data_IF_585419472749
#
_entry.id   IF_585419472749
#
_cell.length_a   1.000
_cell.length_b   1.000
_cell.length_c   1.000
_cell.angle_alpha   90.00
_cell.angle_beta   90.00
_cell.angle_gamma   90.00
#
_symmetry.space_group_name_H-M   'P 1'
#
loop_
_entity.id
_entity.type
_entity.pdbx_description
1 polymer ?
#
# COMPACT_ATOMS: atom_id res chain seq x y z
N UNK A 1 -25.04 54.01 26.85
CA UNK A 1 -26.31 53.31 26.21
C UNK A 1 -25.52 52.17 25.94
N UNK A 2 -25.80 50.93 26.27
CA UNK A 2 -25.48 49.57 25.79
C UNK A 2 -26.26 48.93 24.81
N UNK A 3 -25.75 48.98 23.82
CA UNK A 3 -26.86 47.62 22.53
C UNK A 3 -26.79 46.56 22.80
N UNK A 4 -27.64 45.95 23.60
CA UNK A 4 -27.66 44.28 23.90
C UNK A 4 -27.30 44.31 21.95
N UNK A 5 -26.42 42.95 21.86
CA UNK A 5 -26.31 42.61 20.78
C UNK A 5 -26.82 41.58 20.98
N UNK A 6 -28.04 40.77 20.22
CA UNK A 6 -28.53 39.57 20.64
C UNK A 6 -28.05 38.42 19.93
N UNK A 7 -27.59 37.99 20.85
CA UNK A 7 -26.72 36.39 20.19
C UNK A 7 -27.88 35.55 20.46
N UNK A 8 -28.48 35.79 19.63
CA UNK A 8 -30.20 34.93 19.34
C UNK A 8 -29.55 33.46 19.12
N UNK A 9 -29.30 32.43 19.53
CA UNK A 9 -29.31 31.19 19.00
C UNK A 9 -28.48 30.80 17.83
N UNK A 10 -27.04 30.52 17.60
CA UNK A 10 -26.24 30.03 16.73
C UNK A 10 -26.98 28.76 16.79
N UNK A 11 -27.67 28.91 14.97
CA UNK A 11 -28.26 27.64 14.28
C UNK A 11 -27.96 26.22 15.01
N UNK A 12 -28.96 25.77 15.67
CA UNK A 12 -28.74 24.45 16.36
C UNK A 12 -28.34 22.77 15.39
N UNK A 13 -29.01 23.50 14.56
CA UNK A 13 -29.25 22.41 13.28
C UNK A 13 -27.83 22.48 12.48
N UNK A 14 -27.46 23.64 12.24
CA UNK A 14 -26.33 24.25 11.76
C UNK A 14 -25.20 23.59 12.35
N UNK A 15 -25.02 23.81 13.68
CA UNK A 15 -24.03 23.01 14.82
C UNK A 15 -23.62 21.47 14.54
N UNK A 16 -25.05 21.08 14.65
CA UNK A 16 -25.31 19.54 14.81
C UNK A 16 -24.83 18.53 13.15
N UNK A 17 -24.86 19.36 12.12
CA UNK A 17 -24.86 18.93 11.02
C UNK A 17 -23.14 19.26 10.87
N UNK A 18 -22.33 20.36 11.29
CA UNK A 18 -20.74 20.84 11.57
C UNK A 18 -20.17 19.46 11.87
N UNK A 19 -21.16 18.98 13.49
CA UNK A 19 -20.43 18.15 14.30
C UNK A 19 -20.40 16.17 13.41
N UNK A 20 -21.83 16.25 12.66
CA UNK A 20 -21.73 15.37 11.93
C UNK A 20 -20.97 15.08 10.73
N UNK A 21 -20.42 16.17 10.15
CA UNK A 21 -19.77 16.25 8.76
C UNK A 21 -18.38 15.93 9.37
N UNK A 22 -17.64 16.32 10.50
CA UNK A 22 -16.78 16.20 11.19
C UNK A 22 -16.29 15.37 11.51
N UNK A 23 -17.39 14.29 12.09
CA UNK A 23 -17.20 13.06 12.65
C UNK A 23 -17.25 11.91 11.11
N UNK A 24 -17.63 12.13 10.49
CA UNK A 24 -18.10 11.03 9.12
C UNK A 24 -16.34 11.73 8.10
N UNK A 25 -15.83 12.73 8.28
CA UNK A 25 -14.96 13.35 7.85
C UNK A 25 -13.66 12.57 8.50
N UNK A 26 -13.59 12.33 9.92
CA UNK A 26 -12.29 11.88 10.64
C UNK A 26 -12.39 10.56 10.44
N UNK A 27 -13.63 9.86 9.90
CA UNK A 27 -13.88 8.14 10.28
C UNK A 27 -13.45 7.73 8.52
N UNK A 28 -14.11 8.68 8.04
CA UNK A 28 -13.56 8.78 6.62
C UNK A 28 -11.79 8.63 6.21
N UNK A 29 -11.18 9.74 6.84
CA UNK A 29 -9.73 9.73 6.70
C UNK A 29 -9.02 8.55 7.49
N UNK A 30 -9.46 8.42 8.68
CA UNK A 30 -8.77 7.23 9.26
C UNK A 30 -9.15 5.81 8.44
N UNK A 31 -10.36 5.52 7.73
CA UNK A 31 -10.37 4.52 6.80
C UNK A 31 -9.08 4.36 5.58
N UNK A 32 -9.11 6.03 5.14
CA UNK A 32 -8.25 5.97 3.96
C UNK A 32 -6.87 5.93 4.10
N UNK A 33 -6.66 6.21 5.41
CA UNK A 33 -5.22 5.85 6.28
C UNK A 33 -4.66 4.91 6.45
N UNK A 34 -5.60 3.72 7.12
CA UNK A 34 -5.50 2.33 6.88
C UNK A 34 -5.42 1.37 5.86
N UNK A 35 -6.37 1.84 4.63
CA UNK A 35 -6.16 1.52 3.75
C UNK A 35 -4.82 1.74 2.73
N UNK A 36 -3.91 2.90 3.05
CA UNK A 36 -3.07 3.20 2.74
C UNK A 36 -1.43 2.54 3.42
N UNK A 37 -1.98 2.44 4.75
CA UNK A 37 -0.77 1.38 5.71
C UNK A 37 -0.49 -0.14 4.87
N UNK A 38 -1.79 -0.58 5.01
CA UNK A 38 -2.22 -1.73 4.26
C UNK A 38 -1.71 -2.19 2.90
N UNK A 39 -1.89 -1.35 1.96
CA UNK A 39 -1.23 -0.88 0.55
C UNK A 39 -0.05 -0.89 0.42
N UNK A 40 1.00 0.27 1.88
CA UNK A 40 2.36 0.30 1.46
C UNK A 40 2.88 -1.01 2.49
N UNK A 41 2.31 -1.65 3.06
CA UNK A 41 2.77 -2.71 4.04
C UNK A 41 3.95 -1.99 5.13
N UNK A 42 3.28 -0.83 5.82
CA UNK A 42 3.52 -0.16 6.60
C UNK A 42 4.62 0.17 7.63
N UNK A 43 6.09 -0.82 7.23
CA UNK A 43 7.28 -0.71 7.74
C UNK A 43 8.14 0.77 7.32
N UNK A 44 7.12 1.17 6.97
CA UNK A 44 8.13 2.49 5.84
C UNK A 44 8.09 3.93 6.50
N UNK A 45 6.69 3.84 7.39
CA UNK A 45 6.34 4.95 7.85
C UNK A 45 7.45 5.66 9.19
N UNK A 46 8.86 4.66 9.57
CA UNK A 46 9.15 4.89 10.37
C UNK A 46 10.41 5.90 9.69
N UNK A 47 11.12 5.73 8.81
CA UNK A 47 12.27 6.09 7.98
C UNK A 47 12.28 6.73 6.46
N UNK A 48 10.98 7.82 7.00
CA UNK A 48 10.85 9.36 6.35
C UNK A 48 10.27 8.96 4.67
N UNK A 49 10.48 9.65 4.04
CA UNK A 49 9.59 9.94 2.41
C UNK A 49 10.64 8.97 1.81
N UNK A 50 9.68 8.78 1.03
CA UNK A 50 10.41 7.27 0.09
C UNK A 50 11.56 7.75 -1.50
N UNK A 51 12.23 9.20 -1.09
CA UNK A 51 13.10 9.75 -1.68
C UNK A 51 14.35 10.18 -0.83
N UNK A 52 14.08 9.66 0.09
CA UNK A 52 15.66 9.43 1.42
C UNK A 52 16.64 8.93 0.63
N UNK A 53 17.85 9.20 1.16
CA UNK A 53 19.28 8.45 0.84
C UNK A 53 18.78 7.46 1.25
N UNK A 54 18.72 7.51 2.61
CA UNK A 54 18.75 6.24 3.58
C UNK A 54 17.79 5.02 2.62
N UNK A 55 16.53 5.39 2.28
CA UNK A 55 15.62 5.04 1.46
C UNK A 55 16.45 3.81 0.67
N UNK A 56 16.50 4.31 -0.60
CA UNK A 56 17.04 3.81 -1.66
C UNK A 56 18.37 3.39 -1.21
N UNK A 57 19.60 3.40 -0.13
CA UNK A 57 20.24 2.15 0.24
C UNK A 57 19.91 1.20 0.68
N UNK A 58 18.51 0.94 2.00
CA UNK A 58 17.79 -0.18 1.90
C UNK A 58 17.66 -0.57 0.99
N UNK A 59 16.68 -0.14 -0.04
CA UNK A 59 16.40 -0.73 -1.29
C UNK A 59 17.29 -1.38 -2.05
N UNK A 60 18.55 -0.55 -2.17
CA UNK A 60 19.27 -1.53 -2.70
C UNK A 60 19.90 -2.81 -2.33
N UNK A 61 20.33 -2.61 -0.68
CA UNK A 61 20.58 -4.05 -0.22
C UNK A 61 19.52 -5.05 0.15
N UNK A 62 18.11 -4.96 0.01
CA UNK A 62 17.07 -5.38 0.26
C UNK A 62 17.42 -6.11 -1.37
N UNK A 63 17.50 -5.28 -2.84
CA UNK A 63 17.49 -6.08 -4.33
C UNK A 63 18.78 -6.94 -4.45
N UNK A 64 19.81 -6.38 -3.63
CA UNK A 64 20.69 -6.91 -3.31
C UNK A 64 20.58 -8.42 -3.02
N UNK A 65 19.96 -8.59 -1.43
CA UNK A 65 19.76 -9.68 -0.83
C UNK A 65 18.45 -10.53 -1.91
N UNK A 66 18.06 -9.67 -2.36
CA UNK A 66 16.87 -10.49 -2.96
C UNK A 66 17.18 -11.37 -4.75
N UNK A 67 18.31 -10.48 -5.00
CA UNK A 67 18.51 -10.72 -6.29
C UNK A 67 18.47 -12.44 -6.87
N UNK A 68 17.52 -13.10 -7.75
CA UNK A 68 17.56 -14.24 -8.17
C UNK A 68 18.23 -14.28 -9.25
N UNK A 69 19.93 -15.17 -8.58
CA UNK A 69 21.04 -15.37 -9.30
C UNK A 69 20.48 -16.94 -10.52
N UNK A 70 20.03 -17.68 -9.60
CA UNK A 70 19.76 -19.26 -9.71
C UNK A 70 18.31 -19.81 -9.67
N UNK A 71 17.28 -20.91 -10.43
CA UNK A 71 16.36 -21.23 -10.21
C UNK A 71 16.30 -22.65 -10.84
N UNK A 72 15.29 -23.31 -9.71
CA UNK A 72 15.25 -24.54 -10.80
C UNK A 72 14.31 -24.55 -11.97
N UNK A 73 14.52 -25.50 -13.17
CA UNK A 73 12.90 -25.41 -14.05
C UNK A 73 12.21 -26.39 -13.37
N UNK A 74 11.15 -26.32 -14.72
CA UNK A 74 10.09 -27.60 -14.61
C UNK A 74 10.59 -29.06 -14.27
N UNK A 75 11.47 -29.42 -15.04
CA UNK A 75 12.29 -30.49 -15.06
C UNK A 75 13.65 -31.05 -13.94
N UNK A 76 13.36 -29.63 -13.32
CA UNK A 76 14.19 -29.92 -11.64
C UNK A 76 15.87 -29.39 -11.61
N UNK A 77 16.36 -28.86 -13.06
CA UNK A 77 17.61 -28.62 -13.44
C UNK A 77 17.86 -27.49 -12.89
N UNK A 78 18.93 -27.16 -12.45
CA UNK A 78 19.22 -25.76 -11.73
C UNK A 78 20.04 -24.88 -12.77
N UNK A 79 19.31 -23.85 -13.26
CA UNK A 79 19.61 -23.04 -14.33
C UNK A 79 19.96 -21.34 -13.44
N UNK A 80 21.39 -21.19 -14.17
CA UNK A 80 22.01 -19.65 -13.36
C UNK A 80 22.40 -19.01 -14.59
N UNK A 81 21.85 -19.24 -15.69
CA UNK A 81 22.41 -18.16 -16.86
C UNK A 81 21.00 -17.33 -15.95
N UNK A 82 21.49 -15.99 -16.58
CA UNK A 82 20.48 -15.18 -16.18
C UNK A 82 19.12 -14.77 -17.08
N UNK A 83 19.52 -14.72 -18.47
CA UNK A 83 18.28 -14.93 -19.24
C UNK A 83 17.41 -15.94 -19.37
N UNK A 84 18.00 -17.27 -18.95
CA UNK A 84 17.40 -17.83 -18.94
C UNK A 84 16.18 -18.19 -17.85
N UNK A 85 17.34 -17.50 -16.70
CA UNK A 85 16.48 -17.84 -15.40
C UNK A 85 14.77 -16.28 -15.69
N UNK A 86 15.11 -15.65 -16.24
CA UNK A 86 13.70 -15.01 -16.75
C UNK A 86 13.12 -15.44 -17.63
N UNK A 87 13.52 -16.65 -18.28
CA UNK A 87 12.36 -16.97 -19.08
C UNK A 87 11.35 -17.99 -18.30
N UNK A 88 12.30 -18.97 -17.35
CA UNK A 88 11.37 -19.68 -16.30
C UNK A 88 10.75 -19.17 -15.65
N UNK A 89 10.95 -18.10 -15.19
CA UNK A 89 9.83 -17.31 -14.25
C UNK A 89 8.77 -16.76 -14.90
N UNK A 90 9.43 -16.29 -16.51
CA UNK A 90 8.39 -15.58 -17.33
C UNK A 90 6.86 -16.46 -17.32
N UNK A 91 7.87 -17.94 -17.97
CA UNK A 91 6.87 -18.72 -18.05
C UNK A 91 6.01 -19.70 -17.11
N UNK A 92 6.50 -19.96 -16.16
CA UNK A 92 5.52 -20.03 -14.40
C UNK A 92 4.68 -19.24 -14.06
N UNK A 93 5.01 -17.75 -14.42
CA UNK A 93 3.73 -16.79 -14.19
C UNK A 93 2.52 -16.54 -15.36
N UNK A 94 3.66 -16.79 -16.51
CA UNK A 94 2.10 -17.36 -17.97
C UNK A 94 1.53 -18.23 -17.28
N UNK A 95 1.82 -19.48 -17.25
CA UNK A 95 0.84 -20.74 -17.06
C UNK A 95 0.19 -20.76 -15.72
N UNK A 96 0.94 -20.19 -14.80
CA UNK A 96 -0.18 -19.73 -13.55
C UNK A 96 -1.52 -19.07 -13.77
N UNK A 97 -1.14 -18.28 -15.00
CA UNK A 97 -2.62 -17.44 -14.90
C UNK A 97 -3.21 -17.31 -15.96
N UNK A 98 -2.99 -18.20 -17.09
CA UNK A 98 -3.49 -18.84 -18.07
C UNK A 98 -3.95 -20.37 -17.79
N UNK A 99 -3.66 -20.86 -17.06
CA UNK A 99 -4.09 -22.16 -16.29
C UNK A 99 -5.89 -22.14 -15.68
N UNK A 100 -6.70 -23.10 -16.58
CA UNK A 100 -7.58 -22.63 -16.11
C UNK A 100 -8.18 -22.88 -14.50
N UNK A 101 -8.92 -21.94 -14.19
CA UNK A 101 -8.98 -22.06 -12.73
C UNK A 101 -9.29 -23.52 -11.69
N UNK A 102 -7.94 -23.85 -11.23
CA UNK A 102 -8.11 -24.84 -10.36
C UNK A 102 -8.28 -24.14 -9.00
N UNK A 103 -9.97 -24.64 -9.40
CA UNK A 103 -10.91 -25.04 -7.99
C UNK A 103 -10.13 -25.55 -6.41
N UNK A 104 -9.51 -25.43 -5.68
CA UNK A 104 -8.62 -25.97 -4.79
C UNK A 104 -10.00 -25.82 -3.95
N UNK A 105 -10.35 -27.15 -4.23
CA UNK A 105 -11.60 -27.87 -2.94
C UNK A 105 -11.14 -27.67 -1.26
#
# INVERSE_FOLDING_TARGET
MNEKIFYGCLDSTLLLQADELTKEYHMLYSAERQLFQSKAKMRWYRDGDANTSLFHKRMRLHQAKNRITQIHDDSGVLVKDYDRVKEVVVNFYKDLFTAPTRNIV
#
